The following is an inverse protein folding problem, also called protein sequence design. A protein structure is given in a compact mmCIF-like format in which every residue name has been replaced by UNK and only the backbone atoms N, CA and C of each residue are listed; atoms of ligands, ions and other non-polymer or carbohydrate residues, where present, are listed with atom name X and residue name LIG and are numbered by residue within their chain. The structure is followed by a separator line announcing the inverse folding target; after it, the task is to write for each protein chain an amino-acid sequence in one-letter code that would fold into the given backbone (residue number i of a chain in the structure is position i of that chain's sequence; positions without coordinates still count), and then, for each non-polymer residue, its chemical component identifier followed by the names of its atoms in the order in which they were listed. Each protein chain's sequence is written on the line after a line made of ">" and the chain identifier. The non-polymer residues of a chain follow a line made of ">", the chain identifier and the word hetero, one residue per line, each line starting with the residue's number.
data_IF_152914120971
#
_entry.id   IF_152914120971
#
_cell.length_a   1.000
_cell.length_b   1.000
_cell.length_c   1.000
_cell.angle_alpha   90.00
_cell.angle_beta   90.00
_cell.angle_gamma   90.00
#
_symmetry.space_group_name_H-M   'P 1'
#
loop_
_entity.id
_entity.type
_entity.pdbx_description
1 polymer ?
#
# COMPACT_ATOMS: atom_id res chain seq x y z
N UNK A 1 7.46 -20.43 -5.10
CA UNK A 1 8.36 -21.12 -3.73
C UNK A 1 8.57 -20.12 -2.57
N UNK A 2 8.33 -18.39 -3.16
CA UNK A 2 8.73 -17.78 -2.39
C UNK A 2 7.60 -16.93 -1.47
N UNK A 3 6.18 -16.86 -1.99
CA UNK A 3 4.87 -16.56 -1.57
C UNK A 3 4.66 -17.41 0.26
N UNK A 4 5.17 -18.68 -0.19
CA UNK A 4 4.65 -19.43 1.17
C UNK A 4 5.62 -19.03 2.67
N UNK A 5 6.92 -18.51 2.37
CA UNK A 5 7.97 -17.82 3.41
C UNK A 5 7.07 -16.36 3.79
N UNK A 6 6.56 -15.69 3.25
CA UNK A 6 6.07 -14.49 3.76
C UNK A 6 4.92 -14.60 4.53
N UNK A 7 4.19 -15.86 4.31
CA UNK A 7 3.25 -16.18 4.81
C UNK A 7 3.24 -16.81 5.98
N UNK A 8 4.54 -17.96 6.27
CA UNK A 8 4.71 -18.12 7.56
C UNK A 8 5.43 -16.94 8.33
N UNK A 9 6.24 -15.80 7.73
CA UNK A 9 6.78 -14.66 8.56
C UNK A 9 5.72 -13.80 9.55
N UNK A 10 4.65 -13.82 8.66
CA UNK A 10 3.45 -12.27 8.70
C UNK A 10 2.90 -12.92 10.41
N UNK A 11 2.28 -13.89 10.92
CA UNK A 11 1.87 -13.96 12.35
C UNK A 11 3.04 -13.81 13.37
N UNK A 12 4.78 -13.76 12.78
CA UNK A 12 5.27 -13.63 14.04
C UNK A 12 5.97 -12.10 13.64
N UNK A 13 5.67 -11.45 12.94
CA UNK A 13 5.88 -9.54 12.41
C UNK A 13 4.48 -8.89 11.94
N UNK A 14 3.41 -9.94 13.08
CA UNK A 14 1.67 -8.91 13.11
C UNK A 14 2.31 -8.14 14.70
N UNK A 15 1.44 -6.83 14.64
CA UNK A 15 1.29 -6.64 15.89
C UNK A 15 0.80 -7.24 17.28
N UNK A 16 2.00 -7.35 18.04
CA UNK A 16 3.46 -6.89 18.89
C UNK A 16 3.97 -7.73 17.59
N UNK A 17 5.36 -7.21 17.37
CA UNK A 17 6.05 -8.06 16.45
C UNK A 17 7.19 -8.74 17.15
N UNK A 18 7.46 -9.40 16.83
CA UNK A 18 8.48 -10.59 17.64
C UNK A 18 9.40 -10.66 16.66
N UNK A 19 9.41 -10.78 15.53
CA UNK A 19 10.83 -10.72 14.45
C UNK A 19 10.19 -9.30 13.49
N UNK A 20 11.63 -8.63 13.01
CA UNK A 20 11.47 -7.80 11.84
C UNK A 20 12.52 -8.24 11.13
N UNK A 21 11.51 -7.38 9.51
CA UNK A 21 12.25 -8.38 8.66
C UNK A 21 13.47 -7.77 8.45
N UNK A 22 13.76 -6.53 8.58
CA UNK A 22 15.01 -5.55 8.49
C UNK A 22 15.21 -5.13 7.08
N UNK A 23 16.41 -4.81 6.53
CA UNK A 23 16.44 -4.58 4.93
C UNK A 23 16.89 -5.40 4.09
N UNK A 24 17.67 -6.83 4.48
CA UNK A 24 17.93 -7.65 3.80
C UNK A 24 16.40 -8.06 3.19
N UNK A 25 15.57 -8.79 4.49
CA UNK A 25 14.20 -9.39 3.75
C UNK A 25 13.59 -8.58 2.70
N UNK A 26 13.58 -7.11 3.53
CA UNK A 26 12.78 -6.30 2.42
C UNK A 26 13.06 -6.01 0.89
N UNK A 27 14.21 -5.75 0.85
CA UNK A 27 15.00 -5.46 -0.53
C UNK A 27 15.15 -6.92 -1.50
N UNK A 28 15.26 -8.46 -0.85
CA UNK A 28 14.89 -9.57 -1.54
C UNK A 28 13.40 -9.68 -2.10
N UNK A 29 12.18 -9.25 -1.15
CA UNK A 29 11.09 -9.52 -1.76
C UNK A 29 10.52 -8.66 -2.63
N UNK A 30 11.68 -7.09 -2.72
CA UNK A 30 11.31 -5.88 -3.49
C UNK A 30 11.79 -6.61 -5.22
N UNK A 31 13.25 -6.90 -5.03
CA UNK A 31 13.61 -7.62 -5.65
C UNK A 31 13.11 -8.88 -7.07
N UNK A 32 12.45 -9.85 -6.22
CA UNK A 32 11.74 -10.70 -6.56
C UNK A 32 10.64 -10.28 -7.35
N UNK A 33 9.58 -9.28 -6.53
CA UNK A 33 8.40 -8.67 -7.20
C UNK A 33 8.89 -8.15 -8.41
N UNK A 34 9.81 -6.99 -8.64
CA UNK A 34 10.23 -6.59 -9.31
C UNK A 34 10.81 -7.95 -10.54
N UNK A 35 11.37 -8.96 -10.46
CA UNK A 35 12.03 -10.07 -11.53
C UNK A 35 10.24 -11.02 -11.72
N UNK A 36 9.46 -10.41 -11.19
CA UNK A 36 8.10 -11.38 -11.70
C UNK A 36 7.23 -10.45 -12.38
N UNK A 37 7.13 -9.18 -12.15
CA UNK A 37 7.01 -8.23 -13.06
C UNK A 37 7.71 -7.93 -14.41
N UNK A 38 8.62 -8.13 -14.53
CA UNK A 38 9.75 -7.98 -15.81
C UNK A 38 9.20 -9.41 -16.57
N UNK A 39 9.21 -10.23 -15.87
CA UNK A 39 8.84 -11.71 -16.34
C UNK A 39 7.83 -11.62 -16.90
N UNK A 40 6.68 -11.01 -16.73
CA UNK A 40 4.98 -11.56 -16.95
C UNK A 40 5.11 -10.10 -18.05
N UNK A 41 5.73 -8.81 -18.14
CA UNK A 41 5.63 -8.29 -19.17
C UNK A 41 6.44 -8.69 -20.29
N UNK A 42 7.47 -9.07 -20.39
CA UNK A 42 8.42 -9.28 -21.49
C UNK A 42 7.26 -10.74 -22.02
N UNK A 43 6.53 -11.77 -21.81
CA UNK A 43 5.80 -12.51 -22.36
C UNK A 43 4.50 -11.85 -22.96
N UNK A 44 4.09 -10.69 -22.49
CA UNK A 44 2.92 -9.96 -23.23
C UNK A 44 3.29 -8.32 -23.37
N UNK A 45 3.86 -8.16 -24.87
CA UNK A 45 4.04 -7.25 -25.60
C UNK A 45 3.20 -6.15 -25.80
N UNK A 46 2.59 -5.99 -24.79
CA UNK A 46 1.45 -5.17 -25.13
C UNK A 46 1.88 -3.97 -23.48
N UNK A 47 1.07 -3.04 -23.63
CA UNK A 47 1.13 -1.57 -22.95
C UNK A 47 0.37 -2.08 -21.56
N UNK A 48 -0.51 -2.78 -21.41
CA UNK A 48 -1.17 -3.68 -19.94
C UNK A 48 -0.08 -4.44 -19.51
N UNK A 49 0.93 -5.00 -19.63
CA UNK A 49 1.69 -5.68 -19.35
C UNK A 49 2.91 -4.91 -18.15
N UNK A 50 2.80 -3.48 -18.13
CA UNK A 50 3.62 -2.84 -17.50
C UNK A 50 2.69 -1.92 -16.89
N UNK A 51 1.50 -2.12 -17.05
CA UNK A 51 0.50 -1.20 -16.05
C UNK A 51 0.25 -1.93 -15.14
N UNK A 52 -0.18 -3.19 -15.31
CA UNK A 52 -0.42 -4.21 -14.52
C UNK A 52 0.30 -4.51 -13.11
N UNK A 53 1.95 -4.59 -13.28
CA UNK A 53 2.57 -4.76 -12.43
C UNK A 53 2.18 -3.26 -11.36
N UNK A 54 2.57 -1.37 -12.11
CA UNK A 54 2.15 -0.61 -11.43
C UNK A 54 1.15 -0.41 -10.58
N UNK A 55 -0.42 -1.11 -11.52
CA UNK A 55 -1.10 -1.16 -10.58
C UNK A 55 -1.14 -2.12 -9.02
N UNK A 56 -0.75 -3.00 -9.43
CA UNK A 56 0.01 -4.64 -7.89
C UNK A 56 0.39 -3.79 -6.92
N UNK A 57 1.50 -2.82 -7.59
CA UNK A 57 2.75 -2.32 -6.46
C UNK A 57 2.39 -0.87 -6.13
N UNK A 58 1.23 -0.65 -6.14
CA UNK A 58 0.47 0.75 -6.59
C UNK A 58 0.75 1.65 -5.25
N UNK A 59 0.55 1.05 -3.89
CA UNK A 59 0.67 1.23 -2.59
C UNK A 59 2.31 2.30 -2.20
N UNK A 60 3.04 0.59 -2.60
CA UNK A 60 4.57 1.04 -1.93
C UNK A 60 5.57 2.19 -3.23
N UNK A 61 4.95 1.77 -4.64
CA UNK A 61 5.21 3.02 -5.17
C UNK A 61 4.78 4.25 -5.21
N UNK A 62 3.30 4.53 -4.65
CA UNK A 62 2.71 5.51 -4.12
C UNK A 62 3.74 6.58 -2.94
N UNK A 63 3.26 5.39 -1.99
CA UNK A 63 4.06 5.51 -0.69
C UNK A 63 5.44 6.58 -0.96
N UNK A 64 6.54 5.90 -1.56
CA UNK A 64 7.61 5.90 -1.89
C UNK A 64 7.84 7.30 -2.53
N UNK A 65 7.12 7.24 -4.14
CA UNK A 65 7.05 8.93 -4.67
C UNK A 65 6.62 10.05 -4.04
N UNK A 66 5.35 9.64 -3.13
CA UNK A 66 5.13 10.61 -2.20
C UNK A 66 6.01 11.47 -0.59
N UNK A 67 7.06 10.09 -0.51
CA UNK A 67 7.70 10.53 0.33
C UNK A 67 9.02 11.57 -0.05
N UNK A 68 9.64 10.66 -1.46
CA UNK A 68 9.84 12.07 -2.31
C UNK A 68 10.00 13.08 -2.71
N UNK A 69 8.77 13.20 -3.45
CA UNK A 69 8.03 14.45 -3.52
C UNK A 69 8.00 15.50 -2.54
N UNK A 70 7.70 15.14 -1.25
CA UNK A 70 7.54 15.34 0.40
C UNK A 70 9.22 16.49 0.53
N UNK A 71 9.72 15.61 0.18
CA UNK A 71 11.48 15.76 0.82
C UNK A 71 11.73 16.93 -0.07
N UNK A 72 11.45 16.63 -1.46
CA UNK A 72 12.04 17.91 -2.46
C UNK A 72 11.43 19.26 -2.02
N UNK A 73 9.88 19.18 -1.44
CA UNK A 73 9.63 20.53 -1.75
C UNK A 73 9.67 20.98 -0.55
N UNK A 74 10.40 20.65 0.74
CA UNK A 74 10.93 20.99 1.65
C UNK A 74 12.06 21.57 1.65
N UNK A 75 12.95 21.17 0.84
CA UNK A 75 14.11 21.34 0.42
C UNK A 75 15.10 20.82 1.46
N UNK A 76 14.68 19.47 1.48
CA UNK A 76 15.42 17.85 2.17
C UNK A 76 15.95 16.85 1.42
N UNK A 77 17.00 16.22 2.10
CA UNK A 77 17.79 15.49 0.97
C UNK A 77 16.53 14.03 0.78
N UNK A 78 16.99 13.49 -0.63
CA UNK A 78 15.91 12.36 -1.11
C UNK A 78 16.71 10.99 0.15
N UNK A 79 17.49 11.19 0.80
CA UNK A 79 18.35 9.67 1.31
C UNK A 79 17.73 10.00 3.11
N UNK A 80 17.50 11.29 3.45
CA UNK A 80 17.40 11.45 4.78
C UNK A 80 16.09 10.66 5.12
N UNK A 81 16.08 9.88 6.58
CA UNK A 81 15.37 9.65 7.51
C UNK A 81 13.63 10.45 7.23
N UNK A 82 12.82 9.82 7.20
CA UNK A 82 11.45 10.46 7.25
C UNK A 82 10.27 9.45 7.90
N UNK A 83 9.75 10.22 8.80
CA UNK A 83 8.41 9.35 9.74
C UNK A 83 7.18 9.54 9.28
N UNK A 84 6.81 10.49 7.98
CA UNK A 84 6.04 10.52 7.48
C UNK A 84 5.36 9.68 6.24
N UNK A 85 5.97 8.59 6.50
CA UNK A 85 4.65 7.55 5.84
C UNK A 85 3.61 6.81 6.02
N UNK A 86 3.05 6.66 4.92
CA UNK A 86 1.22 6.64 5.24
C UNK A 86 0.75 5.80 6.32
N UNK A 87 1.51 4.65 6.64
CA UNK A 87 0.75 4.25 8.11
C UNK A 87 1.13 5.00 9.19
N UNK A 88 2.27 5.83 9.62
CA UNK A 88 2.28 7.03 10.72
C UNK A 88 1.22 8.36 10.75
N UNK A 89 1.16 8.86 8.79
CA UNK A 89 -0.15 9.54 8.69
C UNK A 89 -1.58 9.09 8.84
N UNK A 90 -1.51 8.07 8.78
CA UNK A 90 -3.36 7.59 9.39
C UNK A 90 -3.44 7.32 10.87
N UNK A 91 -2.45 6.86 11.38
CA UNK A 91 -1.86 7.04 13.08
C UNK A 91 -2.21 7.93 13.96
N UNK A 92 -0.95 9.19 12.86
CA UNK A 92 -1.37 10.79 13.48
C UNK A 92 -2.87 11.29 13.39
N UNK A 93 -4.28 10.39 12.61
CA UNK A 93 -5.17 10.70 12.63
C UNK A 93 -6.38 10.10 13.39
N UNK A 94 -5.71 9.31 14.29
CA UNK A 94 -6.16 8.52 15.45
C UNK A 94 -6.54 7.12 15.72
N UNK A 95 -5.82 6.82 14.35
CA UNK A 95 -6.12 5.00 14.34
C UNK A 95 -5.10 4.46 14.55
N UNK A 96 -5.30 3.36 15.36
CA UNK A 96 -4.35 2.61 16.25
C UNK A 96 -3.18 1.77 15.17
N UNK A 97 -2.20 1.47 15.39
CA UNK A 97 -1.24 1.22 14.68
C UNK A 97 -1.53 -0.45 13.86
N UNK A 98 -2.42 -1.11 14.67
CA UNK A 98 -3.40 -2.58 13.79
C UNK A 98 -4.31 -1.59 12.60
N UNK A 99 -4.94 -1.07 12.94
CA UNK A 99 -6.41 -0.07 12.39
C UNK A 99 -5.52 0.46 10.84
N UNK A 100 -4.21 1.16 11.13
CA UNK A 100 -3.59 1.76 9.74
C UNK A 100 -2.93 0.18 9.07
N UNK A 101 -1.96 -0.36 9.38
CA UNK A 101 -1.79 -1.59 8.91
C UNK A 101 -2.78 -2.45 8.16
N UNK A 102 -4.16 -3.00 8.63
CA UNK A 102 -5.29 -3.76 8.28
C UNK A 102 -5.74 -2.64 7.41
N UNK A 103 -5.81 -1.28 7.07
CA UNK A 103 -5.78 -0.83 5.80
C UNK A 103 -5.26 -0.59 5.12
N UNK A 104 -3.96 -0.63 4.99
CA UNK A 104 -3.22 -0.52 4.40
C UNK A 104 -3.26 -1.69 3.06
N UNK A 105 -2.99 -2.58 3.98
CA UNK A 105 -3.64 -4.34 3.52
C UNK A 105 -4.95 -4.28 2.80
N UNK A 106 -5.64 -3.86 2.73
CA UNK A 106 -7.20 -3.71 2.35
C UNK A 106 -6.78 -2.81 1.24
N UNK A 107 -6.08 -1.58 1.08
CA UNK A 107 -5.57 -0.89 0.21
C UNK A 107 -4.81 -1.24 -1.29
N UNK A 108 -3.92 -2.27 -0.60
CA UNK A 108 -2.83 -3.44 -1.41
C UNK A 108 -4.07 -4.66 -1.84
N UNK A 109 -4.87 -4.64 -1.28
CA UNK A 109 -5.33 -6.22 -2.06
C UNK A 109 -6.39 -5.51 -2.81
N UNK A 110 -6.63 -4.47 -2.77
CA UNK A 110 -8.25 -3.86 -3.73
C UNK A 110 -7.46 -3.51 -4.95
N UNK A 111 -6.23 -2.94 -4.92
CA UNK A 111 -5.03 -2.53 -6.56
C UNK A 111 -4.52 -4.04 -6.85
N UNK A 112 -4.42 -5.08 -6.04
CA UNK A 112 -3.64 -6.55 -6.96
C UNK A 112 -5.38 -6.92 -7.73
N UNK A 113 -6.39 -6.99 -7.01
CA UNK A 113 -7.72 -7.55 -7.70
C UNK A 113 -8.10 -6.62 -8.65
N UNK A 114 -7.39 -5.43 -8.70
CA UNK A 114 -7.82 -4.21 -10.08
C UNK A 114 -6.39 -4.71 -11.02
N UNK A 115 -5.74 -5.23 -10.64
CA UNK A 115 -4.42 -5.32 -11.48
C UNK A 115 -4.51 -6.64 -12.48
N UNK A 116 -5.42 -8.07 -11.24
CA UNK A 116 -6.13 -9.10 -12.13
C UNK A 116 -7.22 -8.70 -12.94
N UNK A 117 -7.99 -7.94 -12.79
CA UNK A 117 -8.84 -7.57 -13.69
C UNK A 117 -8.80 -6.91 -14.91
N UNK A 118 -8.01 -6.18 -14.65
CA UNK A 118 -7.26 -5.26 -16.01
C UNK A 118 -5.85 -6.28 -17.28
N UNK A 119 -6.02 -7.41 -16.11
CA UNK A 119 -5.17 -8.83 -16.81
C UNK A 119 -5.52 -9.72 -17.75
N UNK A 120 -7.04 -10.08 -16.94
CA UNK A 120 -7.89 -11.09 -17.41
C UNK A 120 -9.02 -10.56 -17.93
N UNK A 121 -9.71 -9.47 -17.80
CA UNK A 121 -10.78 -8.92 -18.76
C UNK A 121 -10.73 -8.07 -19.19
N UNK A 122 -10.53 -6.69 -18.45
CA UNK A 122 -10.41 -5.43 -19.54
C UNK A 122 -9.86 -4.44 -19.08
N UNK A 123 -9.89 -3.21 -20.31
CA UNK A 123 -9.49 -1.83 -19.05
C UNK A 123 -10.84 -1.34 -18.86
N UNK A 124 -11.63 -1.51 -19.33
CA UNK A 124 -13.12 -0.98 -18.55
C UNK A 124 -13.34 -1.73 -17.46
N UNK A 125 -13.77 -2.82 -17.50
CA UNK A 125 -14.02 -3.59 -16.15
C UNK A 125 -13.17 -2.84 -14.85
N UNK A 126 -11.53 -3.08 -15.27
CA UNK A 126 -10.46 -2.46 -14.48
C UNK A 126 -10.85 -0.89 -14.03
N UNK A 127 -11.80 -0.05 -14.78
CA UNK A 127 -11.82 1.22 -14.41
C UNK A 127 -12.53 1.23 -13.54
N UNK A 128 -14.14 0.88 -13.96
CA UNK A 128 -15.16 0.55 -13.18
C UNK A 128 -14.83 0.02 -11.41
N UNK A 129 -14.01 -0.89 -11.33
CA UNK A 129 -13.20 -1.53 -10.11
C UNK A 129 -12.45 -0.67 -9.80
N UNK A 130 -11.84 0.02 -10.08
CA UNK A 130 -10.51 1.63 -9.33
C UNK A 130 -12.06 2.50 -8.84
N UNK A 131 -12.88 2.60 -9.82
CA UNK A 131 -13.88 3.97 -9.34
C UNK A 131 -14.35 3.15 -8.04
N UNK A 132 -15.09 2.26 -8.12
CA UNK A 132 -15.61 1.94 -6.74
C UNK A 132 -14.36 1.97 -5.70
N UNK A 133 -13.22 1.37 -5.92
CA UNK A 133 -12.52 1.36 -4.76
C UNK A 133 -11.98 2.73 -4.30
N UNK A 134 -12.13 3.57 -5.13
CA UNK A 134 -11.69 4.93 -4.60
C UNK A 134 -12.66 5.46 -4.09
N UNK A 135 -14.23 5.10 -4.38
CA UNK A 135 -15.54 5.47 -3.66
C UNK A 135 -15.30 5.15 -2.16
N UNK A 136 -15.02 3.83 -2.28
CA UNK A 136 -15.18 2.91 -0.81
C UNK A 136 -13.96 4.25 0.02
N UNK A 137 -12.82 3.73 -0.32
CA UNK A 137 -11.51 4.65 0.30
C UNK A 137 -12.02 5.92 0.81
N UNK A 138 -12.88 6.48 -0.13
CA UNK A 138 -13.13 8.46 0.38
C UNK A 138 -14.30 7.99 1.25
N UNK A 139 -15.17 7.21 1.48
CA UNK A 139 -16.01 7.03 2.32
C UNK A 139 -15.80 6.53 3.31
N UNK A 140 -14.63 5.51 3.73
CA UNK A 140 -13.82 4.46 4.81
C UNK A 140 -13.16 5.97 5.48
N UNK A 141 -12.41 6.81 4.75
CA UNK A 141 -11.64 8.22 5.64
C UNK A 141 -12.91 9.24 5.93
N UNK A 142 -13.73 9.49 5.42
CA UNK A 142 -15.01 10.09 5.89
C UNK A 142 -15.47 9.33 7.31
N UNK A 143 -15.63 8.16 7.48
CA UNK A 143 -16.28 7.37 8.79
C UNK A 143 -14.88 7.57 9.29
N UNK A 144 -14.10 7.41 9.49
CA UNK A 144 -13.11 6.91 10.41
C UNK A 144 -12.77 8.73 10.70
N UNK A 145 -12.88 9.87 9.77
CA UNK A 145 -12.69 11.06 10.39
C UNK A 145 -13.63 11.72 11.80
N UNK A 146 -15.05 11.02 11.38
CA UNK A 146 -16.49 11.28 12.12
C UNK A 146 -16.10 10.72 13.47
N UNK A 147 -15.46 9.43 13.47
CA UNK A 147 -15.24 8.70 14.95
C UNK A 147 -14.28 9.25 15.65
N UNK A 148 -13.02 9.81 15.14
CA UNK A 148 -11.73 10.49 15.86
C UNK A 148 -12.51 11.83 16.13
N UNK A 149 -13.67 12.72 15.82
CA UNK A 149 -14.37 13.88 16.13
C UNK A 149 -15.14 13.03 17.41
N UNK A 150 -15.88 12.86 17.23
CA UNK A 150 -16.38 11.93 18.37
C UNK A 150 -15.89 11.66 20.12
N UNK A 151 -14.31 11.27 19.75
CA UNK A 151 -13.96 10.29 20.51
C UNK A 151 -13.15 11.73 21.06
N UNK A 152 -12.68 13.08 20.49
CA UNK A 152 -11.93 14.09 21.28
C UNK A 152 -13.47 14.81 21.62
N UNK A 153 -14.66 14.47 21.49
CA UNK A 153 -16.07 15.51 22.30
C UNK A 153 -15.91 14.69 23.85
N UNK A 154 -15.72 13.79 23.78
CA UNK A 154 -16.37 12.89 24.86
C UNK A 154 -15.39 12.87 26.09
N UNK A 155 -13.75 12.78 25.70
CA UNK A 155 -12.94 13.25 26.71
C UNK A 155 -12.54 15.10 26.96
N UNK A 156 -13.19 15.97 26.20
CA UNK A 156 -13.02 17.05 26.73
C UNK A 156 -13.88 17.85 27.59
N UNK A 157 -15.08 17.03 28.09
CA UNK A 157 -16.05 17.12 29.22
C UNK A 157 -15.23 16.42 30.71
#
# INVERSE_FOLDING_TARGET
>A
MSFSKALGFLPHNFNPAKIFMGDTGAMFLGFMLAASAIEGAVKSATAIALIVPILALGLPIFDTAFAIVRRLLNGKSIMEADKGHLHHRLMARGLSQRQAVLYLYFISFSLGVCSVILARIGFKEAIIALTFVICMLFFSIRYLNVMTETKKSTHGM
#
